data_IF_580042287329
#
_entry.id   IF_580042287329
#
_cell.length_a   1.000
_cell.length_b   1.000
_cell.length_c   1.000
_cell.angle_alpha   90.00
_cell.angle_beta   90.00
_cell.angle_gamma   90.00
#
_symmetry.space_group_name_H-M   'P 1'
#
loop_
_entity.id
_entity.type
_entity.pdbx_description
1 polymer ?
#
# COMPACT_ATOMS: atom_id res chain seq x y z
N UNK A 1 -48.07 40.92 -41.47
CA UNK A 1 -46.65 41.09 -40.72
C UNK A 1 -46.53 39.33 -40.04
N UNK A 2 -45.39 38.66 -40.26
CA UNK A 2 -45.46 37.25 -39.36
C UNK A 2 -44.25 37.73 -38.73
N UNK A 3 -44.32 37.58 -37.18
CA UNK A 3 -43.07 37.28 -36.32
C UNK A 3 -42.84 35.64 -36.11
N UNK A 4 -41.25 35.80 -36.71
CA UNK A 4 -40.94 34.30 -36.30
C UNK A 4 -39.58 34.64 -35.07
N UNK A 5 -40.56 34.30 -33.91
CA UNK A 5 -39.48 34.00 -32.76
C UNK A 5 -38.38 32.70 -33.15
N UNK A 6 -37.10 33.07 -32.48
CA UNK A 6 -35.99 32.61 -33.08
C UNK A 6 -35.71 32.10 -31.35
N UNK A 7 -35.80 30.32 -30.99
CA UNK A 7 -35.87 30.02 -29.86
C UNK A 7 -34.12 29.57 -29.63
N UNK A 8 -33.11 30.57 -29.07
CA UNK A 8 -32.10 29.83 -28.98
C UNK A 8 -32.15 28.80 -27.65
N UNK A 9 -31.62 27.71 -28.10
CA UNK A 9 -31.46 26.60 -27.50
C UNK A 9 -29.75 26.85 -26.60
N UNK A 10 -29.25 27.59 -25.24
CA UNK A 10 -28.64 27.10 -25.01
C UNK A 10 -28.00 26.17 -24.15
N UNK A 11 -27.20 25.03 -25.12
CA UNK A 11 -26.54 24.19 -24.50
C UNK A 11 -25.74 23.77 -23.12
N UNK A 12 -26.22 23.52 -21.83
CA UNK A 12 -25.42 24.07 -20.86
C UNK A 12 -24.39 22.02 -21.03
N UNK A 13 -23.20 22.74 -21.30
CA UNK A 13 -22.71 21.57 -21.19
C UNK A 13 -21.78 21.32 -19.39
N UNK A 14 -22.59 20.13 -19.10
CA UNK A 14 -21.72 19.81 -17.94
C UNK A 14 -20.83 19.24 -17.54
N UNK A 15 -19.58 20.29 -17.56
CA UNK A 15 -18.55 19.53 -17.15
C UNK A 15 -18.35 18.48 -15.89
N UNK A 16 -18.90 17.32 -15.86
CA UNK A 16 -18.29 16.48 -14.21
C UNK A 16 -16.72 16.62 -14.44
N UNK A 17 -16.33 17.41 -13.40
CA UNK A 17 -15.26 16.83 -13.06
C UNK A 17 -15.27 15.82 -12.31
N UNK A 18 -14.91 14.96 -12.80
CA UNK A 18 -14.25 13.60 -12.09
C UNK A 18 -13.65 13.81 -11.35
N UNK A 19 -13.77 13.90 -9.77
CA UNK A 19 -12.22 13.98 -8.93
C UNK A 19 -11.66 12.46 -9.09
N UNK A 20 -10.51 13.22 -9.58
CA UNK A 20 -9.72 12.05 -10.27
C UNK A 20 -9.12 11.43 -8.58
N UNK A 21 -9.52 10.19 -8.48
CA UNK A 21 -9.15 9.47 -7.46
C UNK A 21 -7.47 8.94 -7.16
N UNK A 22 -7.50 9.27 -5.60
CA UNK A 22 -5.63 9.58 -5.18
C UNK A 22 -5.45 8.15 -5.23
N UNK A 23 -3.96 8.08 -6.15
CA UNK A 23 -3.03 6.93 -6.31
C UNK A 23 -2.25 6.82 -4.98
N UNK A 24 -1.88 5.65 -5.43
CA UNK A 24 -0.73 5.23 -4.23
C UNK A 24 0.46 6.21 -4.05
N UNK A 25 0.83 6.65 -5.61
CA UNK A 25 2.07 7.90 -5.84
C UNK A 25 1.53 9.05 -5.51
N UNK A 26 0.95 9.95 -4.59
CA UNK A 26 0.63 10.27 -4.08
C UNK A 26 1.07 10.94 -2.81
N UNK A 27 1.20 9.47 -2.17
CA UNK A 27 1.49 9.52 -0.87
C UNK A 27 2.65 10.05 -0.51
N UNK A 28 3.22 10.74 0.83
CA UNK A 28 4.49 10.57 1.30
C UNK A 28 4.07 10.11 2.93
N UNK A 29 5.31 9.25 3.13
CA UNK A 29 5.29 8.63 4.55
C UNK A 29 7.07 9.02 5.28
N UNK A 30 7.13 8.85 6.47
CA UNK A 30 8.69 8.80 6.89
C UNK A 30 8.96 7.24 7.02
N UNK A 31 10.26 7.07 6.68
CA UNK A 31 11.03 6.10 7.01
C UNK A 31 11.17 5.77 7.83
N UNK A 32 12.02 4.38 8.46
CA UNK A 32 12.05 4.02 10.12
C UNK A 32 13.04 5.00 10.36
N UNK A 33 14.03 5.52 9.61
CA UNK A 33 15.41 6.47 10.13
C UNK A 33 14.71 7.98 10.26
N UNK A 34 13.01 7.62 10.11
CA UNK A 34 12.78 9.41 10.61
C UNK A 34 12.94 10.49 8.97
N UNK A 35 12.89 9.92 7.80
CA UNK A 35 13.15 10.04 6.58
C UNK A 35 11.74 10.06 5.86
N UNK A 36 11.83 11.27 5.17
CA UNK A 36 10.61 11.77 3.77
C UNK A 36 11.10 10.51 2.87
N UNK A 37 10.13 9.73 2.71
CA UNK A 37 9.58 9.24 1.25
C UNK A 37 8.49 9.63 0.61
N UNK A 38 8.82 9.64 -0.97
CA UNK A 38 7.54 9.84 -1.59
C UNK A 38 7.11 8.53 -2.38
N UNK A 39 6.10 8.03 -2.14
CA UNK A 39 5.31 6.82 -3.00
C UNK A 39 5.67 7.43 -4.46
N UNK A 40 5.56 8.23 -5.11
CA UNK A 40 5.98 8.27 -6.20
C UNK A 40 7.68 7.87 -6.61
N UNK A 41 8.52 7.47 -6.09
CA UNK A 41 9.82 7.52 -6.32
C UNK A 41 9.63 5.62 -6.71
N UNK A 42 8.39 4.99 -6.46
CA UNK A 42 8.32 3.39 -6.52
C UNK A 42 7.58 3.77 -7.92
N UNK A 43 7.45 4.44 -8.85
CA UNK A 43 6.65 4.47 -10.01
C UNK A 43 7.12 3.73 -11.22
N UNK A 44 6.20 2.82 -11.77
CA UNK A 44 6.70 1.65 -13.01
C UNK A 44 6.98 0.88 -11.82
N UNK A 45 6.92 1.16 -10.96
CA UNK A 45 7.27 -0.66 -10.00
C UNK A 45 5.58 -1.20 -9.37
N UNK A 46 6.02 -2.56 -9.60
CA UNK A 46 4.64 -3.35 -8.48
C UNK A 46 5.41 -3.07 -7.29
N UNK A 47 4.35 -3.08 -6.34
CA UNK A 47 4.64 -2.76 -4.50
C UNK A 47 4.01 -3.48 -4.16
N UNK A 48 4.48 -4.43 -3.21
CA UNK A 48 3.73 -5.36 -1.78
C UNK A 48 3.81 -4.50 -0.98
N UNK A 49 2.72 -4.03 -0.15
CA UNK A 49 2.57 -3.29 0.56
C UNK A 49 2.10 -4.11 2.18
N UNK A 50 3.06 -4.31 2.83
CA UNK A 50 2.46 -5.09 3.96
C UNK A 50 2.99 -4.48 5.54
N UNK A 51 1.43 -4.92 6.60
CA UNK A 51 1.79 -4.19 8.17
C UNK A 51 2.36 -5.38 8.91
N UNK A 52 3.56 -4.84 9.47
CA UNK A 52 4.73 -6.08 9.99
C UNK A 52 4.72 -5.96 11.39
N UNK A 53 4.87 -6.88 12.04
CA UNK A 53 4.88 -6.53 13.64
C UNK A 53 6.18 -7.77 14.27
N UNK A 54 6.88 -7.54 14.66
CA UNK A 54 8.02 -8.30 15.55
C UNK A 54 7.73 -9.43 16.35
N UNK A 55 6.31 -9.49 17.05
CA UNK A 55 6.25 -10.66 18.04
C UNK A 55 4.94 -11.02 17.56
N UNK A 56 4.62 -11.43 16.09
CA UNK A 56 3.11 -12.41 15.74
C UNK A 56 3.97 -13.38 15.38
N UNK A 57 2.46 -14.30 15.49
CA UNK A 57 3.05 -15.95 14.65
C UNK A 57 3.42 -15.68 13.87
N UNK A 58 2.95 -14.52 12.59
CA UNK A 58 3.38 -14.53 11.25
C UNK A 58 4.84 -13.39 10.98
N UNK A 59 5.56 -13.34 11.98
CA UNK A 59 6.76 -12.84 11.81
C UNK A 59 7.26 -13.63 11.07
N UNK A 60 7.82 -15.06 10.87
CA UNK A 60 8.37 -15.70 9.79
C UNK A 60 8.48 -15.38 8.48
N UNK A 61 6.69 -14.47 8.29
CA UNK A 61 6.74 -14.08 6.89
C UNK A 61 7.85 -13.16 6.16
N UNK A 62 8.84 -12.45 7.20
CA UNK A 62 9.31 -11.21 6.33
C UNK A 62 11.09 -12.58 5.96
N UNK A 63 11.34 -13.27 6.06
CA UNK A 63 12.29 -14.24 5.18
C UNK A 63 11.12 -14.90 3.99
N UNK A 64 9.97 -14.62 3.38
CA UNK A 64 9.66 -15.02 2.38
C UNK A 64 9.74 -13.73 1.40
N UNK A 65 9.40 -12.29 2.23
CA UNK A 65 9.16 -10.91 1.74
C UNK A 65 10.33 -10.96 1.37
N UNK A 66 11.56 -11.46 1.83
CA UNK A 66 12.63 -10.76 1.69
C UNK A 66 13.25 -11.76 0.32
N UNK A 67 13.12 -13.12 0.53
CA UNK A 67 13.29 -13.85 -0.87
C UNK A 67 12.59 -13.53 -1.80
N UNK A 68 11.34 -12.99 -1.80
CA UNK A 68 10.79 -12.08 -3.03
C UNK A 68 11.63 -10.81 -3.49
N UNK A 69 11.97 -10.42 -2.49
CA UNK A 69 12.32 -8.71 -2.51
C UNK A 69 13.96 -8.92 -3.36
N UNK A 70 14.83 -9.85 -3.27
CA UNK A 70 16.07 -10.47 -3.45
C UNK A 70 15.47 -10.53 -4.84
N UNK A 71 14.57 -11.66 -5.37
CA UNK A 71 14.32 -12.20 -6.55
C UNK A 71 13.83 -11.19 -7.51
N UNK A 72 12.59 -10.47 -7.36
CA UNK A 72 12.23 -9.54 -7.85
C UNK A 72 12.88 -8.12 -7.77
N UNK A 73 12.87 -7.86 -6.55
CA UNK A 73 12.95 -6.17 -6.58
C UNK A 73 14.08 -5.50 -7.62
N UNK A 74 14.92 -6.10 -8.32
CA UNK A 74 16.01 -5.61 -8.76
C UNK A 74 15.50 -4.42 -10.09
N UNK A 75 14.36 -4.45 -10.80
CA UNK A 75 13.69 -4.28 -11.65
C UNK A 75 12.36 -3.18 -11.71
N UNK A 76 11.09 -3.95 -11.37
CA UNK A 76 10.07 -3.78 -11.58
C UNK A 76 9.18 -3.91 -10.25
N UNK A 77 10.04 -4.53 -8.90
CA UNK A 77 9.00 -4.83 -7.74
C UNK A 77 9.89 -4.20 -6.77
N UNK A 78 9.09 -3.72 -5.04
CA UNK A 78 9.74 -3.47 -4.14
C UNK A 78 8.72 -4.03 -3.34
N UNK A 79 8.62 -4.66 -2.25
CA UNK A 79 8.54 -4.76 -0.80
C UNK A 79 8.32 -3.76 0.35
N UNK A 80 7.47 -2.93 0.85
CA UNK A 80 7.43 -1.82 1.63
C UNK A 80 6.45 -2.62 3.12
N UNK A 81 7.09 -2.09 3.78
CA UNK A 81 7.40 -2.79 5.69
C UNK A 81 6.29 -1.57 6.09
N UNK A 82 5.17 -1.77 6.62
CA UNK A 82 4.66 -0.67 7.78
C UNK A 82 4.80 -1.86 9.02
N UNK A 83 4.97 -0.85 10.01
CA UNK A 83 5.20 -1.55 11.34
C UNK A 83 4.32 -1.25 12.05
N UNK A 84 2.89 -1.83 12.76
CA UNK A 84 1.82 -1.08 13.13
C UNK A 84 1.72 -1.87 14.26
N UNK A 85 1.44 -1.36 15.70
CA UNK A 85 1.23 -1.72 17.20
C UNK A 85 -0.54 -2.04 17.40
N UNK A 86 -1.21 -2.28 16.27
CA UNK A 86 -3.11 -2.22 16.28
C UNK A 86 -3.49 -3.58 16.95
N UNK A 87 -2.27 -5.19 16.54
CA UNK A 87 -2.82 -6.08 16.96
C UNK A 87 -2.36 -6.60 18.46
N UNK A 88 -3.01 -6.18 19.45
CA UNK A 88 -2.53 -6.76 20.75
C UNK A 88 -0.95 -7.10 21.16
N UNK A 89 -1.13 -5.47 20.27
CA UNK A 89 0.46 -4.75 21.03
C UNK A 89 1.45 -5.47 20.80
N UNK A 90 1.79 -6.36 19.40
CA UNK A 90 2.23 -6.96 18.36
C UNK A 90 3.68 -6.45 17.96
N UNK A 91 3.63 -5.09 17.99
CA UNK A 91 5.04 -4.41 17.86
C UNK A 91 5.54 -3.10 18.60
N UNK A 92 5.66 -3.62 20.01
CA UNK A 92 5.89 -2.51 21.16
C UNK A 92 7.22 -1.51 20.77
N UNK A 93 8.26 -1.99 19.87
CA UNK A 93 9.50 -1.42 20.04
C UNK A 93 8.92 -0.22 19.33
N UNK A 94 10.34 0.80 19.59
CA UNK A 94 10.86 1.86 18.78
C UNK A 94 11.34 1.58 17.34
N UNK A 95 11.24 2.75 16.38
CA UNK A 95 11.47 2.42 14.89
C UNK A 95 12.88 1.66 15.02
N UNK A 96 14.16 2.25 15.82
CA UNK A 96 15.38 1.88 15.92
C UNK A 96 15.00 0.29 16.50
N UNK A 97 14.54 -0.12 17.16
CA UNK A 97 14.37 -1.47 18.04
C UNK A 97 14.24 -2.35 17.08
N UNK A 98 12.84 -2.29 16.16
CA UNK A 98 12.35 -2.50 15.00
C UNK A 98 13.32 -2.92 13.45
N UNK A 99 14.41 -1.82 13.50
CA UNK A 99 15.02 -1.87 12.26
C UNK A 99 16.06 -2.78 12.97
N UNK A 100 16.55 -2.74 14.00
CA UNK A 100 17.84 -3.85 14.56
C UNK A 100 17.47 -5.45 14.78
N UNK A 101 15.46 -5.62 14.85
CA UNK A 101 15.26 -6.94 15.02
C UNK A 101 15.19 -7.28 13.64
N UNK A 102 14.83 -6.33 12.71
CA UNK A 102 14.33 -6.81 10.91
C UNK A 102 16.04 -7.27 10.47
N UNK A 103 16.80 -6.20 10.59
CA UNK A 103 18.05 -6.48 9.92
C UNK A 103 18.52 -7.59 10.91
N UNK A 104 18.92 -7.95 12.01
CA UNK A 104 19.59 -8.80 12.62
C UNK A 104 18.91 -10.45 12.91
N UNK A 105 17.92 -10.66 12.85
CA UNK A 105 17.01 -11.46 12.97
C UNK A 105 16.65 -12.17 11.38
N UNK A 106 16.30 -11.49 10.27
CA UNK A 106 15.57 -11.79 9.25
C UNK A 106 16.32 -11.11 7.86
N UNK A 107 17.36 -10.50 8.37
CA UNK A 107 18.19 -9.79 6.86
C UNK A 107 17.60 -9.08 6.24
N UNK A 108 16.36 -8.72 6.61
CA UNK A 108 15.63 -7.12 5.75
C UNK A 108 16.03 -6.51 5.14
N UNK A 109 16.36 -6.35 3.97
CA UNK A 109 17.00 -5.12 3.00
C UNK A 109 15.70 -4.32 2.25
N UNK A 110 14.42 -4.90 2.25
CA UNK A 110 13.31 -4.24 1.76
C UNK A 110 13.10 -2.94 2.43
N UNK A 111 12.47 -1.57 1.56
CA UNK A 111 12.35 -0.60 2.52
C UNK A 111 11.35 -0.59 3.70
N UNK A 112 11.69 -0.49 4.80
CA UNK A 112 10.94 -0.24 6.37
C UNK A 112 10.90 1.05 6.33
N UNK A 113 9.16 1.14 6.68
CA UNK A 113 8.76 2.96 6.97
C UNK A 113 9.05 3.11 8.18
N UNK A 114 8.32 4.18 8.85
CA UNK A 114 8.27 4.84 10.16
C UNK A 114 6.56 3.53 10.79
N UNK A 115 6.83 3.14 12.38
CA UNK A 115 5.49 2.67 12.53
C UNK A 115 4.66 3.80 12.50
N UNK A 116 3.40 3.24 12.27
CA UNK A 116 1.89 3.82 12.27
C UNK A 116 0.94 3.48 12.31
N UNK A 117 -0.35 3.27 12.81
CA UNK A 117 -1.45 2.96 12.92
C UNK A 117 -2.22 2.88 11.17
N UNK A 118 -2.98 1.35 11.19
CA UNK A 118 -3.33 0.96 10.05
C UNK A 118 -4.47 -0.30 10.58
N UNK A 119 -5.01 0.80 11.64
CA UNK A 119 -6.63 0.77 11.92
C UNK A 119 -7.02 1.45 13.15
N UNK A 120 -8.34 1.53 13.28
CA UNK A 120 -9.12 2.17 14.18
C UNK A 120 -9.12 3.96 13.64
N UNK A 121 -9.57 4.93 14.47
CA UNK A 121 -9.54 6.33 14.50
C UNK A 121 -8.61 6.86 13.66
N UNK A 122 -6.99 6.43 14.40
CA UNK A 122 -5.30 7.12 13.90
C UNK A 122 -5.07 6.25 12.94
N UNK A 123 -5.64 5.52 12.09
CA UNK A 123 -5.69 4.78 10.61
C UNK A 123 -4.39 6.19 9.76
N UNK A 124 -3.29 5.71 9.42
CA UNK A 124 -2.96 6.73 8.66
C UNK A 124 -3.49 6.73 7.19
N UNK A 125 -3.21 8.36 6.59
CA UNK A 125 -3.76 8.39 5.49
C UNK A 125 -3.63 7.27 4.49
N UNK A 126 -2.29 6.77 4.38
CA UNK A 126 -2.05 5.61 2.96
C UNK A 126 -2.83 4.41 3.39
N UNK A 127 -2.90 4.29 4.68
CA UNK A 127 -3.90 2.85 5.52
C UNK A 127 -5.34 3.17 5.13
N UNK A 128 -5.67 4.49 5.22
CA UNK A 128 -7.42 4.90 4.88
C UNK A 128 -7.42 4.65 3.36
N UNK A 129 -6.36 4.88 2.39
CA UNK A 129 -7.05 4.81 0.67
C UNK A 129 -6.40 3.32 0.81
N UNK A 130 -5.63 2.39 1.30
CA UNK A 130 -5.16 0.85 1.11
C UNK A 130 -6.59 0.31 1.64
N UNK A 131 -7.62 0.49 2.54
CA UNK A 131 -8.79 0.07 2.71
C UNK A 131 -9.98 0.19 2.48
N UNK A 132 -10.62 1.39 1.67
CA UNK A 132 -11.34 2.30 2.04
C UNK A 132 -11.65 2.56 -0.08
N UNK A 133 -12.55 1.83 -0.08
CA UNK A 133 -13.13 1.29 -1.74
C UNK A 133 -13.66 3.08 -2.42
N UNK A 134 -13.93 4.01 -1.71
CA UNK A 134 -14.32 5.26 -1.54
C UNK A 134 -13.49 6.42 -1.91
N UNK A 135 -12.04 5.68 -1.23
CA UNK A 135 -10.82 6.41 -1.76
C UNK A 135 -9.76 5.64 -2.81
N UNK A 136 -9.93 4.43 -2.95
CA UNK A 136 -9.08 3.72 -3.84
C UNK A 136 -9.37 3.24 -5.19
N UNK A 137 -11.25 3.74 -5.34
CA UNK A 137 -12.20 3.17 -6.43
C UNK A 137 -12.31 2.06 -6.92
N UNK A 138 -11.33 0.93 -5.52
CA UNK A 138 -11.60 -0.81 -6.81
C UNK A 138 -11.99 -1.45 -5.40
N UNK A 139 -11.68 -1.49 -4.14
CA UNK A 139 -12.30 -2.26 -3.41
C UNK A 139 -12.09 -1.66 -1.43
N UNK A 140 -13.30 -2.24 -0.70
CA UNK A 140 -12.76 -2.43 0.62
C UNK A 140 -12.14 -3.57 1.01
N UNK A 141 -11.15 -3.69 2.40
CA UNK A 141 -10.22 -4.31 2.63
C UNK A 141 -9.35 -4.12 4.21
N UNK A 142 -10.27 -3.89 4.83
CA UNK A 142 -10.42 -3.65 6.79
C UNK A 142 -8.84 -4.56 6.48
N UNK A 143 -7.71 -4.21 7.43
CA UNK A 143 -6.66 -4.59 8.06
C UNK A 143 -7.36 -5.60 9.07
N UNK A 144 -7.34 -6.96 8.86
CA UNK A 144 -7.57 -7.94 10.08
C UNK A 144 -6.44 -8.65 11.16
N UNK A 145 -5.26 -8.72 10.38
CA UNK A 145 -4.24 -8.80 10.83
C UNK A 145 -2.56 -8.39 10.61
N UNK A 146 -1.70 -8.56 11.44
CA UNK A 146 -0.25 -8.42 10.85
C UNK A 146 0.01 -9.05 9.78
N UNK A 147 0.79 -8.68 8.86
CA UNK A 147 0.82 -9.16 7.66
C UNK A 147 0.02 -9.39 6.58
N UNK A 148 -1.08 -8.54 6.67
CA UNK A 148 -2.12 -8.26 5.72
C UNK A 148 -1.38 -7.59 4.34
N UNK A 149 -1.38 -8.32 3.17
CA UNK A 149 -0.25 -7.52 2.13
C UNK A 149 -1.60 -6.93 0.99
N UNK A 150 -1.22 -5.42 0.84
CA UNK A 150 -1.57 -5.14 -0.63
C UNK A 150 -1.07 -4.58 -2.03
N UNK A 151 -1.42 -5.25 -3.25
CA UNK A 151 -0.58 -5.26 -4.34
C UNK A 151 -1.40 -4.24 -5.00
N UNK A 152 0.03 -3.03 -5.43
CA UNK A 152 0.07 -1.85 -5.76
C UNK A 152 0.42 -2.21 -7.17
N UNK A 153 -0.30 -2.17 -8.30
CA UNK A 153 0.58 -1.38 -9.76
C UNK A 153 1.71 -0.96 -10.03
N UNK A 154 1.79 -1.06 -11.00
CA UNK A 154 2.70 0.27 -11.47
C UNK A 154 2.78 1.38 -11.67
N UNK A 155 1.00 1.78 -11.85
CA UNK A 155 0.71 2.65 -11.68
C UNK A 155 0.58 3.43 -10.47
N UNK A 156 0.18 2.43 -9.80
CA UNK A 156 -0.29 3.42 -8.31
C UNK A 156 -1.78 2.85 -7.88
N UNK A 157 -2.45 1.80 -8.71
CA UNK A 157 -3.61 1.44 -8.86
C UNK A 157 -3.61 -0.09 -7.41
N UNK A 158 -4.14 -0.32 -6.74
CA UNK A 158 -4.73 -0.99 -5.72
C UNK A 158 -5.60 -2.12 -6.54
N UNK A 159 -4.47 -3.42 -6.86
CA UNK A 159 -4.91 -4.68 -7.65
C UNK A 159 -5.41 -6.01 -6.82
N UNK A 160 -4.94 -5.95 -5.85
CA UNK A 160 -5.54 -7.26 -4.67
C UNK A 160 -4.65 -6.84 -3.54
N UNK A 161 -5.49 -7.98 -2.44
CA UNK A 161 -5.12 -8.35 -1.17
C UNK A 161 -5.62 -9.24 -0.59
N UNK A 162 -4.31 -9.52 0.02
CA UNK A 162 -3.89 -11.09 0.39
C UNK A 162 -3.86 -10.96 1.32
N UNK A 163 -4.51 -12.64 2.44
CA UNK A 163 -4.97 -12.08 3.77
C UNK A 163 -3.86 -12.86 4.51
N UNK A 164 -3.67 -12.07 6.10
CA UNK A 164 -2.48 -12.27 6.68
C UNK A 164 -1.51 -13.38 7.11
N UNK A 165 -2.42 -14.87 7.31
CA UNK A 165 -1.98 -16.16 7.04
C UNK A 165 -1.32 -16.59 6.02
N UNK A 166 -1.49 -16.11 4.72
CA UNK A 166 -1.43 -16.40 3.85
C UNK A 166 0.74 -15.79 3.28
N UNK A 167 1.03 -17.16 3.14
CA UNK A 167 2.49 -16.69 3.27
C UNK A 167 2.99 -15.85 1.76
N UNK A 168 4.31 -15.32 1.71
CA UNK A 168 4.23 -14.31 0.62
C UNK A 168 4.83 -15.09 -0.59
N UNK A 169 5.14 -16.37 -0.62
CA UNK A 169 5.60 -16.47 -2.13
C UNK A 169 4.49 -17.85 -2.74
N UNK A 170 3.24 -16.95 -2.45
CA UNK A 170 2.14 -17.86 -3.22
C UNK A 170 2.25 -18.04 -4.42
N UNK A 171 1.44 -18.75 -4.99
CA UNK A 171 1.11 -18.36 -6.76
C UNK A 171 0.26 -17.42 -6.92
N UNK A 172 -0.17 -16.50 -6.54
CA UNK A 172 -1.44 -15.51 -6.60
C UNK A 172 -0.16 -14.21 -6.74
N UNK A 173 0.25 -13.96 -5.64
CA UNK A 173 1.46 -13.37 -5.84
C UNK A 173 3.11 -13.46 -6.40
N UNK A 174 3.43 -14.74 -6.93
CA UNK A 174 4.08 -14.70 -7.90
C UNK A 174 3.67 -14.22 -9.15
N UNK A 175 2.59 -14.82 -9.51
CA UNK A 175 2.00 -15.43 -11.06
C UNK A 175 1.87 -13.40 -11.19
N UNK A 176 1.28 -12.94 -10.06
CA UNK A 176 1.09 -11.08 -10.47
C UNK A 176 2.18 -10.67 -10.47
N UNK A 177 3.36 -10.90 -9.86
CA UNK A 177 4.84 -10.21 -10.24
C UNK A 177 5.43 -10.60 -11.78
N UNK A 178 5.28 -11.76 -12.25
CA UNK A 178 5.35 -12.49 -13.43
C UNK A 178 4.76 -12.00 -14.47
N UNK A 179 3.13 -11.37 -14.45
CA UNK A 179 2.53 -10.98 -15.32
C UNK A 179 3.28 -9.38 -16.06
N UNK A 180 3.22 -9.52 -17.25
CA UNK A 180 3.82 -8.24 -17.98
C UNK A 180 2.71 -7.06 -18.17
#
# INVERSE_FOLDING_TARGET
MRYSALFSFAFIVFNSLTAQSKSFHDFTVTDIDGKEVKMSDFKGKKVLVVNVASKCGNTPQYEGLERLYQKYGSKKFVVIGFPANNFMGQEPGSNEDIKEFCTSTYQVTFPMMGKISVKGKDKAPIYQWLTQKELNGVMDAEVTWNFQKFMIDENGQLVGVVKPGVEPETEEIIGWLEKE
#
